data_IF_498060615657
#
_entry.id   IF_498060615657
#
_cell.length_a   1.000
_cell.length_b   1.000
_cell.length_c   1.000
_cell.angle_alpha   90.00
_cell.angle_beta   90.00
_cell.angle_gamma   90.00
#
_symmetry.space_group_name_H-M   'P 1'
#
loop_
_entity.id
_entity.type
_entity.pdbx_description
1 polymer ?
#
# COMPACT_ATOMS: atom_id res chain seq x y z
N UNK A 1 47.72 -28.30 -18.41
CA UNK A 1 48.01 -27.12 -17.64
C UNK A 1 46.66 -26.58 -17.56
N UNK A 2 45.73 -26.65 -16.74
CA UNK A 2 44.45 -25.83 -16.81
C UNK A 2 45.08 -24.53 -17.29
N UNK A 3 44.09 -23.66 -18.04
CA UNK A 3 44.55 -22.16 -17.75
C UNK A 3 44.09 -21.35 -16.52
N UNK A 4 45.02 -21.02 -15.96
CA UNK A 4 44.15 -20.38 -14.36
C UNK A 4 43.22 -18.92 -14.97
N UNK A 5 43.48 -18.72 -16.44
CA UNK A 5 42.23 -17.83 -16.21
C UNK A 5 41.62 -17.91 -16.96
N UNK A 6 40.65 -19.17 -17.16
CA UNK A 6 39.56 -20.08 -17.53
C UNK A 6 39.16 -20.09 -16.33
N UNK A 7 39.67 -21.10 -15.38
CA UNK A 7 38.99 -20.94 -13.97
C UNK A 7 38.75 -19.68 -13.40
N UNK A 8 39.19 -18.22 -13.26
CA UNK A 8 38.74 -17.56 -12.52
C UNK A 8 37.49 -16.55 -13.65
N UNK A 9 37.60 -16.93 -14.99
CA UNK A 9 36.58 -16.59 -15.73
C UNK A 9 35.11 -17.04 -15.33
N UNK A 10 35.15 -18.70 -15.45
CA UNK A 10 34.26 -19.30 -14.32
C UNK A 10 33.59 -18.88 -13.29
N UNK A 11 34.10 -18.87 -12.44
CA UNK A 11 33.97 -18.71 -10.60
C UNK A 11 33.19 -16.99 -11.34
N UNK A 12 33.39 -16.23 -11.99
CA UNK A 12 33.02 -14.90 -12.07
C UNK A 12 31.53 -14.88 -12.56
N UNK A 13 31.79 -15.74 -13.22
CA UNK A 13 30.29 -15.83 -14.71
C UNK A 13 29.21 -16.72 -13.30
N UNK A 14 29.51 -17.70 -12.51
CA UNK A 14 28.75 -18.75 -12.05
C UNK A 14 28.44 -17.88 -10.17
N UNK A 15 29.29 -16.91 -10.01
CA UNK A 15 28.91 -15.79 -8.99
C UNK A 15 27.48 -14.97 -9.34
N UNK A 16 27.26 -13.96 -10.53
CA UNK A 16 26.64 -13.60 -10.44
C UNK A 16 25.06 -14.37 -11.83
N UNK A 17 25.55 -15.68 -11.94
CA UNK A 17 24.28 -16.19 -12.52
C UNK A 17 24.03 -17.52 -11.81
N UNK A 18 24.27 -17.54 -10.60
CA UNK A 18 23.68 -18.80 -9.49
C UNK A 18 22.65 -18.10 -8.72
N UNK A 19 23.15 -16.64 -8.49
CA UNK A 19 21.79 -15.50 -7.18
C UNK A 19 20.81 -15.43 -8.17
N UNK A 20 20.66 -15.03 -9.44
CA UNK A 20 19.83 -14.64 -9.75
C UNK A 20 18.52 -15.83 -10.20
N UNK A 21 19.40 -17.22 -10.64
CA UNK A 21 18.72 -18.55 -11.22
C UNK A 21 17.98 -18.91 -9.70
N UNK A 22 19.05 -18.30 -8.95
CA UNK A 22 17.98 -19.11 -7.22
C UNK A 22 16.81 -18.35 -6.88
N UNK A 23 17.13 -16.64 -7.31
CA UNK A 23 16.30 -15.88 -6.79
C UNK A 23 14.89 -16.34 -8.09
N UNK A 24 15.46 -16.65 -8.68
CA UNK A 24 13.98 -17.31 -10.71
C UNK A 24 13.50 -18.48 -9.81
N UNK A 25 14.17 -19.66 -9.37
CA UNK A 25 13.69 -20.76 -8.65
C UNK A 25 13.01 -20.60 -7.46
N UNK A 26 13.59 -19.91 -6.74
CA UNK A 26 12.98 -19.64 -5.39
C UNK A 26 11.82 -18.56 -5.49
N UNK A 27 11.26 -17.81 -6.38
CA UNK A 27 10.01 -17.28 -6.94
C UNK A 27 9.02 -18.21 -6.67
N UNK A 28 9.24 -18.58 -5.73
CA UNK A 28 7.24 -18.94 -5.11
C UNK A 28 6.47 -17.84 -5.70
N UNK A 29 5.61 -18.61 -6.84
CA UNK A 29 4.84 -17.89 -7.24
C UNK A 29 4.35 -16.68 -6.25
N UNK A 30 4.11 -15.61 -6.60
CA UNK A 30 3.38 -14.34 -6.04
C UNK A 30 2.14 -14.90 -6.86
N UNK A 31 1.48 -15.13 -6.27
CA UNK A 31 0.17 -15.08 -6.68
C UNK A 31 -0.31 -13.32 -6.77
N UNK A 32 0.27 -12.77 -8.00
CA UNK A 32 -0.33 -11.64 -8.16
C UNK A 32 -1.49 -11.50 -8.56
N UNK A 33 -2.43 -11.34 -7.84
CA UNK A 33 -3.76 -10.98 -8.17
C UNK A 33 -3.41 -9.07 -8.31
N UNK A 34 -3.27 -9.22 -9.62
CA UNK A 34 -2.74 -8.07 -10.12
C UNK A 34 -4.63 -8.05 -11.01
N UNK A 35 -5.32 -6.90 -10.48
CA UNK A 35 -6.84 -6.46 -11.07
C UNK A 35 -6.58 -6.34 -12.40
N UNK A 36 -6.63 -7.21 -13.29
CA UNK A 36 -6.40 -6.89 -14.69
C UNK A 36 -8.08 -5.39 -14.93
N UNK A 37 -7.51 -4.18 -15.47
CA UNK A 37 -8.39 -3.72 -15.85
C UNK A 37 -8.89 -4.06 -17.02
N UNK A 38 -10.14 -4.64 -16.89
CA UNK A 38 -11.32 -4.72 -17.35
C UNK A 38 -12.28 -3.67 -17.70
N UNK A 39 -12.25 -3.21 -19.12
CA UNK A 39 -13.09 -1.76 -18.89
C UNK A 39 -14.85 -3.00 -19.13
N UNK A 40 -15.52 -3.55 -18.52
CA UNK A 40 -16.48 -3.51 -18.88
C UNK A 40 -17.69 -2.95 -18.03
N UNK A 41 -17.78 -2.11 -19.06
CA UNK A 41 -19.89 -1.84 -19.41
C UNK A 41 -20.96 -2.14 -17.84
N UNK A 42 -21.15 -1.41 -16.82
CA UNK A 42 -22.18 -1.53 -16.22
C UNK A 42 -23.23 -2.54 -16.17
N UNK A 43 -23.40 -3.30 -15.30
CA UNK A 43 -24.53 -3.80 -15.03
C UNK A 43 -24.45 -5.01 -13.78
N UNK A 44 -24.78 -4.89 -12.58
CA UNK A 44 -25.28 -6.07 -11.91
C UNK A 44 -24.51 -6.69 -10.85
N UNK A 45 -24.55 -6.50 -9.67
CA UNK A 45 -25.42 -6.66 -7.96
C UNK A 45 -25.05 -7.96 -7.49
N UNK A 46 -24.15 -8.21 -6.96
CA UNK A 46 -24.28 -8.65 -5.29
C UNK A 46 -23.07 -8.08 -4.56
N UNK A 47 -23.26 -8.06 -3.76
CA UNK A 47 -24.07 -7.29 -2.44
C UNK A 47 -23.12 -6.47 -2.00
N UNK A 48 -23.70 -4.93 -1.47
CA UNK A 48 -22.97 -4.20 -0.66
C UNK A 48 -24.03 -4.44 0.71
N UNK A 49 -23.19 -4.77 1.78
CA UNK A 49 -22.81 -4.61 3.02
C UNK A 49 -22.82 -3.52 3.07
N UNK A 50 -23.86 -2.58 3.54
CA UNK A 50 -24.22 -1.52 3.69
C UNK A 50 -23.38 -1.34 5.10
N UNK A 51 -22.44 -1.50 5.86
CA UNK A 51 -21.86 -1.01 6.70
C UNK A 51 -22.33 0.40 7.20
N UNK A 52 -23.40 0.18 7.80
CA UNK A 52 -23.59 1.49 8.52
C UNK A 52 -22.97 1.80 9.82
N UNK A 53 -22.02 2.34 9.30
CA UNK A 53 -20.91 3.44 10.18
C UNK A 53 -21.64 3.79 10.60
N UNK A 54 -22.56 3.82 12.21
CA UNK A 54 -23.66 4.99 13.08
C UNK A 54 -22.39 6.22 13.53
N UNK A 55 -23.07 7.04 12.53
CA UNK A 55 -22.54 8.49 12.31
C UNK A 55 -20.85 8.77 13.54
N UNK A 56 -20.19 9.70 12.42
CA UNK A 56 -19.21 10.68 13.16
C UNK A 56 -19.66 11.13 14.83
N UNK A 57 -18.87 10.73 15.36
CA UNK A 57 -18.65 10.54 16.76
C UNK A 57 -19.57 12.44 16.93
N UNK A 58 -20.49 13.07 17.26
CA UNK A 58 -21.06 14.38 17.32
C UNK A 58 -20.42 15.38 17.95
N UNK A 59 -19.39 14.43 18.99
CA UNK A 59 -18.58 14.96 19.98
C UNK A 59 -17.03 14.46 19.47
N UNK A 60 -16.58 14.39 18.27
CA UNK A 60 -15.23 14.49 18.09
C UNK A 60 -14.63 15.58 18.37
N UNK A 61 -12.82 15.89 18.61
CA UNK A 61 -12.86 17.13 18.92
C UNK A 61 -12.14 17.61 17.79
N UNK A 62 -12.35 18.78 17.95
CA UNK A 62 -11.66 19.89 16.96
C UNK A 62 -10.28 19.92 16.99
N UNK A 63 -9.28 19.53 15.98
CA UNK A 63 -7.29 19.89 16.18
C UNK A 63 -7.30 21.15 15.49
N UNK A 64 -5.81 21.68 15.76
CA UNK A 64 -5.70 22.44 15.10
C UNK A 64 -4.37 22.09 14.27
N UNK A 65 -4.43 21.90 12.73
CA UNK A 65 -3.99 21.88 11.64
C UNK A 65 -2.83 22.94 10.66
N UNK A 66 -1.38 22.61 10.91
CA UNK A 66 -0.81 23.30 10.01
C UNK A 66 -0.88 23.09 8.54
N UNK A 67 -1.31 23.98 7.80
CA UNK A 67 -1.37 23.47 6.08
C UNK A 67 0.09 24.28 5.59
N UNK A 68 1.14 23.60 5.39
CA UNK A 68 2.42 23.75 4.91
C UNK A 68 2.50 24.46 3.56
N UNK A 69 1.59 24.46 2.76
CA UNK A 69 1.38 25.26 1.22
C UNK A 69 0.58 26.91 1.89
N UNK A 70 0.12 26.87 2.79
CA UNK A 70 -0.83 28.07 3.05
C UNK A 70 0.15 29.26 3.96
N UNK A 71 0.79 28.00 4.91
CA UNK A 71 1.45 28.73 6.22
C UNK A 71 0.89 29.14 7.18
N UNK A 72 -0.67 28.48 7.03
CA UNK A 72 -1.88 28.94 7.97
C UNK A 72 -2.19 27.78 9.15
N UNK A 73 -2.45 27.94 10.24
CA UNK A 73 -3.05 26.68 10.93
C UNK A 73 -4.98 26.65 10.94
N UNK A 74 -5.40 25.87 10.67
CA UNK A 74 -6.62 25.70 10.59
C UNK A 74 -7.46 24.86 11.54
N UNK A 75 -8.77 24.89 12.05
CA UNK A 75 -9.28 23.99 13.20
C UNK A 75 -10.03 23.26 12.22
N UNK A 76 -10.05 21.89 12.63
CA UNK A 76 -11.13 21.08 11.25
C UNK A 76 -11.49 19.83 12.77
N UNK A 77 -12.55 19.02 11.98
CA UNK A 77 -12.88 18.02 12.90
C UNK A 77 -12.05 16.89 12.85
N UNK A 78 -11.51 15.89 13.52
CA UNK A 78 -10.68 14.92 13.57
C UNK A 78 -10.66 13.76 12.60
N UNK A 79 -12.21 13.26 12.20
CA UNK A 79 -12.59 12.85 11.79
C UNK A 79 -12.44 13.16 10.11
N UNK A 80 -12.43 14.60 9.89
CA UNK A 80 -12.42 14.94 8.39
C UNK A 80 -10.79 14.93 8.17
N UNK A 81 -10.05 15.04 9.21
CA UNK A 81 -8.77 14.98 8.75
C UNK A 81 -8.00 13.35 8.71
N UNK A 82 -8.51 12.65 9.36
CA UNK A 82 -8.18 11.14 9.15
C UNK A 82 -8.44 10.87 7.68
N UNK A 83 -9.65 11.19 7.07
CA UNK A 83 -10.33 10.94 5.74
C UNK A 83 -9.13 11.75 4.94
N UNK A 84 -8.96 13.04 5.01
CA UNK A 84 -7.26 13.43 4.13
C UNK A 84 -6.23 12.40 4.48
N UNK A 85 -5.83 11.99 5.57
CA UNK A 85 -4.87 11.00 5.86
C UNK A 85 -5.02 10.18 5.21
N UNK A 86 -6.17 9.28 5.50
CA UNK A 86 -5.97 8.59 4.73
C UNK A 86 -6.00 7.64 3.19
N UNK A 87 -6.60 9.11 2.30
CA UNK A 87 -6.99 9.23 1.46
C UNK A 87 -5.08 9.57 0.59
N UNK A 88 -4.50 10.31 1.29
CA UNK A 88 -3.42 10.16 0.87
C UNK A 88 -2.17 9.73 1.06
N UNK A 89 -2.62 8.31 2.54
CA UNK A 89 -1.09 7.69 2.51
C UNK A 89 -1.71 5.92 2.06
N UNK A 90 -2.65 5.83 1.95
CA UNK A 90 -3.70 4.12 1.33
C UNK A 90 -4.37 4.58 0.63
N UNK A 91 -4.27 4.06 -0.93
CA UNK A 91 -4.73 3.51 -1.77
C UNK A 91 -6.44 2.74 -1.50
N UNK A 92 -7.50 3.41 -1.98
CA UNK A 92 -9.02 3.04 -1.44
C UNK A 92 -9.17 1.33 -1.45
N UNK A 93 -8.68 0.27 -2.84
CA UNK A 93 -8.93 -0.69 -2.69
C UNK A 93 -8.34 -1.47 -2.06
N UNK A 94 -7.53 -0.83 -1.25
CA UNK A 94 -6.46 -1.73 0.16
C UNK A 94 -7.45 -2.31 0.74
N UNK A 95 -7.24 -4.19 1.91
CA UNK A 95 -7.94 -4.52 2.17
C UNK A 95 -8.72 -3.55 3.65
N UNK A 96 -9.71 -3.57 3.63
CA UNK A 96 -10.94 -2.62 4.96
C UNK A 96 -9.64 -2.99 5.63
N UNK A 97 -9.38 -4.28 6.56
CA UNK A 97 -8.38 -4.18 7.79
C UNK A 97 -6.86 -3.47 7.91
N UNK A 98 -6.54 -2.91 6.60
CA UNK A 98 -5.36 -2.18 6.61
C UNK A 98 -5.96 -1.03 6.47
N UNK A 99 -6.97 -0.05 6.02
CA UNK A 99 -7.29 1.25 5.64
C UNK A 99 -7.73 1.24 7.38
N UNK A 100 -8.32 0.55 8.27
CA UNK A 100 -9.10 0.68 9.78
C UNK A 100 -7.77 0.58 10.15
N UNK A 101 -6.54 -0.24 10.24
CA UNK A 101 -5.20 -0.41 11.10
C UNK A 101 -4.60 1.07 10.78
N UNK A 102 -4.14 1.69 9.46
CA UNK A 102 -4.06 2.87 9.76
C UNK A 102 -4.96 4.02 10.23
N UNK A 103 -5.87 3.94 9.81
CA UNK A 103 -7.06 4.84 10.66
C UNK A 103 -6.42 5.64 12.16
N UNK A 104 -6.58 3.95 12.97
CA UNK A 104 -5.84 4.17 13.88
C UNK A 104 -4.86 4.55 14.42
N UNK A 105 -3.16 4.43 13.62
CA UNK A 105 -2.09 4.81 13.54
C UNK A 105 -2.62 6.57 12.90
N UNK A 106 -2.63 6.57 12.18
CA UNK A 106 -3.12 8.25 11.83
C UNK A 106 -3.71 8.99 12.91
N UNK A 107 -4.96 8.76 13.73
CA UNK A 107 -5.18 9.17 14.87
C UNK A 107 -4.22 9.01 16.19
N UNK A 108 -3.15 7.75 16.17
CA UNK A 108 -2.71 8.77 16.97
C UNK A 108 -1.23 9.20 17.11
N UNK A 109 -0.97 9.28 15.98
CA UNK A 109 0.10 10.30 15.55
C UNK A 109 -0.78 11.97 16.14
#
# INVERSE_FOLDING_TARGET
MNNPLRILAGVIVCSVTLPIFLSVVSYDDIETNTPQKQEQLIEKKSSSKYINYETVDKDSPKINIYNHKTGKTQQMDIEEYLYGVLSGEMPSDFNIEALKAQAVAARTY
#
